data_IF_131454121868
#
_entry.id   IF_131454121868
#
_cell.length_a   1.000
_cell.length_b   1.000
_cell.length_c   1.000
_cell.angle_alpha   90.00
_cell.angle_beta   90.00
_cell.angle_gamma   90.00
#
_symmetry.space_group_name_H-M   'P 1'
#
loop_
_entity.id
_entity.type
_entity.pdbx_description
1 polymer ?
#
# COMPACT_ATOMS: atom_id res chain seq x y z
N UNK A 1 6.76 -37.02 -24.49
CA UNK A 1 5.85 -35.99 -23.62
C UNK A 1 5.11 -36.21 -23.82
N UNK A 2 3.82 -36.55 -23.10
CA UNK A 2 2.17 -35.99 -23.02
C UNK A 2 1.98 -35.15 -22.21
N UNK A 3 1.48 -34.05 -23.34
CA UNK A 3 0.47 -32.98 -23.26
C UNK A 3 -0.98 -32.79 -23.15
N UNK A 4 -1.82 -32.28 -21.76
CA UNK A 4 -3.02 -31.99 -22.58
C UNK A 4 -3.15 -30.49 -22.16
N UNK A 5 -3.84 -29.66 -23.40
CA UNK A 5 -4.46 -28.67 -23.10
C UNK A 5 -6.08 -28.20 -23.07
N UNK A 6 -5.98 -27.16 -21.93
CA UNK A 6 -7.63 -26.93 -21.61
C UNK A 6 -7.91 -25.47 -21.75
N UNK A 7 -9.10 -24.83 -21.95
CA UNK A 7 -9.21 -23.61 -22.18
C UNK A 7 -10.91 -23.71 -21.15
N UNK A 8 -10.59 -23.17 -19.83
CA UNK A 8 -11.77 -23.00 -19.23
C UNK A 8 -12.47 -21.37 -18.54
N UNK A 9 -13.33 -21.35 -17.63
CA UNK A 9 -13.57 -19.93 -17.75
C UNK A 9 -15.48 -19.72 -16.96
N UNK A 10 -15.56 -18.90 -16.42
CA UNK A 10 -16.84 -18.78 -15.61
C UNK A 10 -17.83 -17.20 -16.17
N UNK A 11 -17.98 -17.22 -17.65
CA UNK A 11 -18.91 -15.92 -18.26
C UNK A 11 -20.10 -16.32 -17.50
N UNK A 12 -20.87 -17.37 -17.98
CA UNK A 12 -22.74 -17.13 -17.82
C UNK A 12 -22.31 -19.00 -16.48
N UNK A 13 -22.08 -19.59 -15.78
CA UNK A 13 -21.46 -20.87 -15.15
C UNK A 13 -20.27 -21.41 -15.82
N UNK A 14 -19.39 -22.66 -15.31
CA UNK A 14 -18.92 -23.63 -15.45
C UNK A 14 -18.47 -24.11 -16.66
N UNK A 15 -17.32 -23.61 -17.46
CA UNK A 15 -17.44 -24.51 -19.03
C UNK A 15 -15.90 -24.68 -18.96
N UNK A 16 -15.46 -25.80 -19.42
CA UNK A 16 -14.20 -25.88 -20.23
C UNK A 16 -13.95 -27.14 -21.06
N UNK A 17 -13.06 -26.26 -21.69
CA UNK A 17 -12.99 -27.64 -23.04
C UNK A 17 -11.22 -28.16 -23.50
N UNK A 18 -10.99 -28.99 -23.80
CA UNK A 18 -11.76 -30.42 -23.65
C UNK A 18 -12.37 -30.47 -22.38
N UNK A 19 -14.41 -31.31 -22.29
CA UNK A 19 -14.84 -31.09 -20.99
C UNK A 19 -14.27 -32.14 -20.11
N UNK A 20 -13.13 -32.62 -19.97
CA UNK A 20 -12.93 -34.00 -19.06
C UNK A 20 -12.57 -33.55 -18.06
N UNK A 21 -12.64 -32.65 -17.45
CA UNK A 21 -12.17 -32.05 -16.25
C UNK A 21 -12.62 -30.91 -15.83
N UNK A 22 -13.14 -30.39 -16.14
CA UNK A 22 -14.71 -29.15 -15.65
C UNK A 22 -14.69 -29.06 -14.23
N UNK A 23 -15.21 -29.90 -13.99
CA UNK A 23 -15.07 -30.58 -12.30
C UNK A 23 -13.96 -30.28 -11.54
N UNK A 24 -13.01 -30.43 -12.20
CA UNK A 24 -11.41 -29.86 -10.98
C UNK A 24 -11.40 -28.41 -11.69
N UNK A 25 -11.46 -28.05 -12.74
CA UNK A 25 -10.96 -26.60 -13.13
C UNK A 25 -12.27 -26.01 -12.13
N UNK A 26 -13.56 -26.11 -12.07
CA UNK A 26 -14.46 -25.38 -11.16
C UNK A 26 -14.11 -25.66 -9.61
N UNK A 27 -14.10 -26.76 -9.23
CA UNK A 27 -13.36 -26.96 -7.56
C UNK A 27 -12.32 -25.93 -7.41
N UNK A 28 -11.48 -25.95 -8.07
CA UNK A 28 -9.95 -25.34 -7.81
C UNK A 28 -9.97 -23.89 -8.21
N UNK A 29 -10.77 -23.27 -9.19
CA UNK A 29 -10.36 -21.91 -9.94
C UNK A 29 -11.86 -20.94 -9.59
N UNK A 30 -12.46 -21.54 -9.38
CA UNK A 30 -13.90 -20.35 -9.05
C UNK A 30 -13.86 -20.39 -7.70
N UNK A 31 -13.04 -19.56 -7.34
CA UNK A 31 -13.05 -19.15 -5.57
C UNK A 31 -12.57 -17.77 -6.00
N UNK A 32 -13.01 -16.76 -5.01
CA UNK A 32 -12.73 -15.34 -4.69
C UNK A 32 -11.38 -15.02 -4.84
N UNK A 33 -10.68 -14.15 -5.77
CA UNK A 33 -9.32 -14.36 -6.03
C UNK A 33 -8.72 -12.90 -5.41
N UNK A 34 -7.46 -13.43 -4.90
CA UNK A 34 -6.47 -12.50 -3.91
C UNK A 34 -6.23 -11.20 -5.41
N UNK A 35 -5.75 -11.56 -6.56
CA UNK A 35 -5.63 -10.63 -7.67
C UNK A 35 -6.33 -10.40 -8.47
N UNK A 36 -6.63 -9.60 -9.14
CA UNK A 36 -7.56 -9.58 -10.44
C UNK A 36 -6.79 -8.56 -11.32
N UNK A 37 -7.61 -8.83 -12.62
CA UNK A 37 -6.83 -8.11 -14.08
C UNK A 37 -5.78 -8.08 -14.10
N UNK A 38 -4.58 -9.23 -13.54
CA UNK A 38 -3.62 -9.16 -13.98
C UNK A 38 -3.54 -11.02 -14.38
N UNK A 39 -2.29 -11.31 -15.11
CA UNK A 39 -2.24 -12.63 -15.16
C UNK A 39 -1.37 -13.29 -13.74
N UNK A 40 -2.11 -14.89 -13.99
CA UNK A 40 -1.22 -15.49 -12.89
C UNK A 40 -0.90 -17.41 -13.25
N UNK A 41 -0.10 -17.43 -13.76
CA UNK A 41 0.74 -18.72 -13.65
C UNK A 41 0.22 -19.00 -12.31
N UNK A 42 -0.26 -20.36 -11.86
CA UNK A 42 -0.46 -21.20 -10.79
C UNK A 42 0.27 -22.33 -11.50
N UNK A 43 1.03 -22.89 -10.72
CA UNK A 43 1.72 -24.18 -10.88
C UNK A 43 1.46 -25.20 -9.71
N UNK A 44 0.84 -26.36 -10.21
CA UNK A 44 0.53 -27.52 -9.51
C UNK A 44 0.56 -28.94 -9.93
N UNK A 45 1.53 -29.60 -9.16
CA UNK A 45 1.39 -31.22 -9.37
C UNK A 45 -0.09 -32.06 -8.57
N UNK A 46 -0.65 -32.42 -9.96
CA UNK A 46 -1.64 -33.70 -9.68
C UNK A 46 -1.37 -34.84 -9.98
N UNK A 47 -2.18 -35.99 -8.93
CA UNK A 47 -1.74 -37.13 -9.30
C UNK A 47 -3.32 -37.60 -9.96
N UNK A 48 -2.99 -38.30 -11.12
CA UNK A 48 -4.00 -38.77 -12.11
C UNK A 48 -4.07 -40.38 -11.87
N UNK A 49 -5.03 -41.17 -11.70
CA UNK A 49 -4.67 -42.69 -12.40
C UNK A 49 -3.10 -43.33 -11.80
N UNK A 50 -2.52 -42.64 -10.71
CA UNK A 50 -1.25 -43.29 -10.38
C UNK A 50 -0.26 -42.74 -11.03
N UNK A 51 -0.12 -41.63 -11.76
CA UNK A 51 0.72 -40.87 -12.86
C UNK A 51 0.66 -39.41 -11.84
N UNK A 52 1.76 -38.84 -12.53
CA UNK A 52 2.10 -37.98 -11.73
C UNK A 52 1.81 -36.67 -12.94
N UNK A 53 1.19 -35.26 -12.71
CA UNK A 53 1.47 -34.34 -13.38
C UNK A 53 1.38 -32.98 -13.65
N UNK A 54 2.30 -32.03 -13.69
CA UNK A 54 1.98 -30.72 -13.60
C UNK A 54 1.53 -30.28 -14.54
N UNK A 55 0.12 -29.59 -14.06
CA UNK A 55 -0.48 -28.20 -14.36
C UNK A 55 -0.16 -26.94 -14.12
N UNK A 56 0.56 -26.74 -15.20
CA UNK A 56 0.52 -25.01 -15.88
C UNK A 56 -0.77 -24.49 -16.05
N UNK A 57 -1.45 -23.39 -15.19
CA UNK A 57 -2.33 -22.91 -15.56
C UNK A 57 -2.41 -21.58 -15.38
N UNK A 58 -2.22 -20.37 -16.36
CA UNK A 58 -2.91 -19.22 -16.70
C UNK A 58 -3.78 -18.55 -16.75
N UNK A 59 -3.92 -17.55 -15.21
CA UNK A 59 -5.71 -17.12 -14.94
C UNK A 59 -5.51 -15.72 -15.07
N UNK A 60 -7.08 -15.11 -15.34
CA UNK A 60 -7.04 -14.05 -15.00
C UNK A 60 -8.43 -13.92 -14.77
N UNK A 61 -8.54 -13.02 -13.66
CA UNK A 61 -10.04 -12.96 -12.49
C UNK A 61 -10.12 -11.53 -12.87
N UNK A 62 -11.45 -11.31 -12.79
CA UNK A 62 -12.17 -10.31 -11.91
C UNK A 62 -12.44 -9.17 -13.91
N UNK A 63 -12.88 -10.28 -14.72
CA UNK A 63 -13.80 -10.04 -15.47
C UNK A 63 -14.87 -9.95 -15.28
N UNK A 64 -15.85 -8.75 -16.36
CA UNK A 64 -17.26 -8.94 -16.16
C UNK A 64 -17.93 -9.84 -16.67
N UNK A 65 -18.60 -10.48 -16.36
CA UNK A 65 -19.99 -11.73 -17.08
C UNK A 65 -20.65 -10.89 -17.55
N UNK A 66 -21.41 -11.58 -18.77
CA UNK A 66 -22.25 -11.55 -19.52
C UNK A 66 -23.24 -11.31 -18.84
N UNK A 67 -23.43 -12.39 -17.86
CA UNK A 67 -24.99 -12.47 -16.75
C UNK A 67 -24.29 -12.16 -15.72
N UNK A 68 -24.32 -11.27 -15.25
CA UNK A 68 -24.20 -10.74 -13.84
C UNK A 68 -23.42 -11.24 -12.34
N UNK A 69 -22.40 -12.63 -12.95
CA UNK A 69 -21.80 -12.99 -12.11
C UNK A 69 -20.25 -11.88 -12.03
N UNK A 70 -20.29 -11.46 -10.61
CA UNK A 70 -19.17 -10.53 -9.95
C UNK A 70 -17.65 -11.53 -10.18
N UNK A 71 -16.98 -11.23 -10.71
CA UNK A 71 -15.29 -11.59 -11.02
C UNK A 71 -15.35 -13.20 -11.87
N UNK A 72 -15.31 -12.79 -12.81
CA UNK A 72 -15.91 -13.79 -13.61
C UNK A 72 -14.00 -14.28 -14.17
N UNK A 73 -13.89 -15.12 -14.95
CA UNK A 73 -12.43 -15.38 -14.93
C UNK A 73 -12.19 -16.27 -16.44
N UNK A 74 -11.38 -16.18 -16.90
CA UNK A 74 -10.54 -17.09 -17.68
C UNK A 74 -9.38 -18.28 -17.39
N UNK A 75 -9.04 -18.91 -17.51
CA UNK A 75 -7.84 -19.94 -17.36
C UNK A 75 -7.20 -20.54 -18.75
N UNK A 76 -6.43 -21.07 -18.77
CA UNK A 76 -5.26 -22.09 -19.82
C UNK A 76 -4.50 -23.23 -19.40
N UNK A 77 -4.93 -24.15 -18.86
CA UNK A 77 -4.08 -25.10 -18.56
C UNK A 77 -3.42 -26.01 -19.27
N UNK A 78 -1.90 -26.12 -18.97
CA UNK A 78 -1.10 -27.31 -19.60
C UNK A 78 -0.78 -27.86 -18.89
N UNK A 79 -1.39 -29.40 -18.88
CA UNK A 79 -0.77 -30.19 -18.33
C UNK A 79 0.04 -31.31 -19.28
N UNK A 80 0.82 -31.52 -18.17
CA UNK A 80 2.11 -32.45 -18.62
C UNK A 80 2.74 -33.40 -17.85
N UNK A 81 2.38 -34.40 -18.33
CA UNK A 81 3.59 -35.62 -17.66
C UNK A 81 4.89 -35.93 -17.36
N UNK A 82 5.14 -34.91 -16.77
CA UNK A 82 6.20 -34.43 -16.13
C UNK A 82 6.53 -32.78 -15.74
N UNK A 83 8.04 -31.80 -15.32
CA UNK A 83 7.84 -30.89 -15.03
C UNK A 83 9.25 -30.38 -16.21
N UNK A 84 8.49 -28.81 -16.41
CA UNK A 84 9.77 -28.20 -17.17
C UNK A 84 10.78 -27.30 -16.58
N UNK A 85 11.62 -27.84 -16.92
CA UNK A 85 12.79 -27.77 -15.88
C UNK A 85 13.39 -26.19 -15.68
N UNK A 86 13.24 -25.19 -16.91
CA UNK A 86 12.86 -23.53 -16.68
C UNK A 86 11.57 -23.36 -16.15
N UNK A 87 11.28 -22.90 -15.27
CA UNK A 87 10.35 -22.45 -14.52
C UNK A 87 10.31 -20.96 -15.25
N UNK A 88 10.83 -19.98 -15.69
CA UNK A 88 11.36 -18.86 -16.02
C UNK A 88 10.76 -18.89 -17.31
N UNK A 89 11.46 -19.88 -18.12
CA UNK A 89 11.35 -20.23 -19.79
C UNK A 89 9.35 -20.49 -19.95
N UNK A 90 9.20 -21.49 -19.44
CA UNK A 90 7.73 -21.36 -19.28
C UNK A 90 7.00 -20.40 -19.25
N UNK A 91 7.07 -19.93 -17.71
CA UNK A 91 6.40 -18.83 -17.32
C UNK A 91 6.04 -17.38 -18.82
N UNK A 92 7.35 -17.23 -19.25
CA UNK A 92 7.48 -16.23 -20.31
C UNK A 92 6.50 -16.59 -21.58
N UNK A 93 6.60 -18.31 -21.87
CA UNK A 93 5.92 -18.70 -23.01
C UNK A 93 4.32 -18.38 -22.84
N UNK A 94 3.79 -19.15 -21.70
CA UNK A 94 2.98 -18.92 -21.01
C UNK A 94 1.92 -17.75 -21.23
N UNK A 95 2.74 -16.68 -20.80
CA UNK A 95 2.63 -15.07 -20.97
C UNK A 95 2.40 -14.68 -22.32
N UNK A 96 3.41 -14.88 -23.12
CA UNK A 96 3.26 -14.82 -24.40
C UNK A 96 2.39 -14.85 -25.54
N UNK A 97 1.40 -16.59 -25.12
CA UNK A 97 0.68 -17.05 -25.63
C UNK A 97 -0.79 -16.93 -25.32
N UNK A 98 -0.74 -16.44 -23.94
CA UNK A 98 -2.22 -15.45 -23.49
C UNK A 98 -2.42 -14.37 -23.79
N UNK A 99 -1.58 -13.38 -23.80
CA UNK A 99 -0.90 -12.25 -24.72
C UNK A 99 -1.15 -12.22 -26.25
N UNK A 100 -1.39 -13.43 -27.08
CA UNK A 100 -0.99 -13.53 -28.34
C UNK A 100 -2.71 -14.04 -28.58
N UNK A 101 -3.55 -14.67 -27.83
CA UNK A 101 -4.13 -15.83 -27.73
C UNK A 101 -5.67 -15.56 -27.22
N UNK A 102 -5.38 -14.74 -26.36
CA UNK A 102 -6.23 -14.47 -25.12
C UNK A 102 -7.16 -13.09 -25.53
N UNK A 103 -5.94 -12.29 -25.26
CA UNK A 103 -6.04 -11.08 -25.22
C UNK A 103 -6.38 -10.12 -26.47
N UNK A 104 -7.06 -9.42 -26.25
CA UNK A 104 -7.53 -9.05 -27.91
C UNK A 104 -8.37 -9.97 -28.74
N UNK A 105 -8.46 -10.86 -28.25
CA UNK A 105 -9.20 -12.84 -29.37
C UNK A 105 -10.51 -12.93 -28.68
N UNK A 106 -9.51 -13.38 -26.82
CA UNK A 106 -11.37 -14.43 -26.43
C UNK A 106 -11.61 -12.60 -24.90
N UNK A 107 -10.51 -12.26 -24.97
CA UNK A 107 -11.05 -10.74 -24.13
C UNK A 107 -10.89 -9.65 -23.80
N UNK A 108 -11.32 -8.51 -23.80
CA UNK A 108 -10.86 -7.29 -24.26
C UNK A 108 -11.35 -6.54 -23.05
N UNK A 109 -9.84 -6.02 -22.47
CA UNK A 109 -9.89 -4.93 -21.39
C UNK A 109 -10.42 -6.10 -20.22
N UNK A 110 -11.74 -5.66 -19.83
CA UNK A 110 -12.31 -6.49 -18.55
C UNK A 110 -13.78 -7.81 -18.63
N UNK A 111 -13.36 -8.25 -20.27
CA UNK A 111 -14.85 -8.92 -20.45
C UNK A 111 -14.52 -9.97 -21.49
N UNK A 112 -15.44 -10.50 -21.59
CA UNK A 112 -15.50 -11.65 -22.86
C UNK A 112 -15.56 -10.87 -24.09
N UNK A 113 -15.15 -11.46 -25.29
CA UNK A 113 -15.31 -10.88 -26.64
C UNK A 113 -16.80 -11.90 -27.15
N UNK A 114 -16.02 -12.92 -26.87
CA UNK A 114 -17.13 -14.51 -27.31
C UNK A 114 -17.17 -15.27 -26.29
N UNK A 115 -18.56 -16.47 -26.62
CA UNK A 115 -18.41 -17.43 -25.04
C UNK A 115 -16.79 -17.84 -25.62
N UNK A 116 -16.68 -18.79 -24.16
CA UNK A 116 -15.57 -20.02 -23.89
C UNK A 116 -15.79 -20.92 -25.54
N UNK A 117 -17.63 -21.32 -25.71
CA UNK A 117 -17.77 -22.34 -26.63
C UNK A 117 -17.00 -22.17 -27.52
N UNK A 118 -16.89 -21.17 -28.47
CA UNK A 118 -16.55 -20.52 -29.70
C UNK A 118 -15.30 -20.54 -30.17
N UNK A 119 -14.09 -21.20 -28.68
CA UNK A 119 -12.83 -21.21 -28.59
C UNK A 119 -11.89 -22.65 -28.48
N UNK A 120 -13.33 -23.39 -28.50
CA UNK A 120 -12.96 -25.15 -28.17
C UNK A 120 -11.91 -25.70 -29.09
N UNK A 121 -11.46 -25.06 -30.12
CA UNK A 121 -10.49 -25.62 -31.16
C UNK A 121 -8.97 -24.86 -30.09
N UNK A 122 -9.12 -24.05 -29.39
CA UNK A 122 -7.69 -22.96 -29.32
C UNK A 122 -6.92 -23.96 -28.10
N UNK A 123 -7.30 -25.25 -27.28
CA UNK A 123 -6.59 -25.76 -26.85
C UNK A 123 -5.58 -26.65 -27.94
N UNK A 124 -6.19 -27.28 -28.75
CA UNK A 124 -5.26 -28.15 -30.08
C UNK A 124 -4.01 -26.93 -30.55
N UNK A 125 -4.18 -25.84 -30.98
CA UNK A 125 -4.04 -25.03 -31.43
C UNK A 125 -2.34 -24.59 -30.34
N UNK A 126 -2.60 -24.43 -29.37
CA UNK A 126 -1.70 -24.04 -28.79
C UNK A 126 -0.74 -25.63 -27.78
N UNK A 127 -1.61 -26.52 -28.07
CA UNK A 127 -0.87 -27.96 -27.86
C UNK A 127 0.18 -27.97 -29.10
N UNK A 128 -0.04 -27.36 -30.16
CA UNK A 128 1.02 -27.73 -31.47
C UNK A 128 1.85 -26.54 -31.15
N UNK A 129 1.45 -25.55 -30.66
CA UNK A 129 2.97 -24.10 -30.15
C UNK A 129 3.82 -24.74 -29.06
N UNK A 130 2.93 -25.42 -28.29
CA UNK A 130 4.16 -25.95 -27.19
C UNK A 130 5.02 -26.85 -27.78
N UNK A 131 4.58 -27.92 -28.01
CA UNK A 131 5.32 -28.91 -29.12
C UNK A 131 6.28 -28.57 -29.63
N UNK A 132 5.79 -27.07 -30.45
CA UNK A 132 7.47 -26.62 -30.99
C UNK A 132 8.30 -26.14 -30.08
N UNK A 133 8.05 -25.77 -29.12
CA UNK A 133 8.99 -24.90 -28.25
C UNK A 133 9.96 -25.58 -26.93
N UNK A 134 8.68 -27.05 -26.68
CA UNK A 134 9.36 -27.52 -25.93
C UNK A 134 9.69 -28.86 -26.38
N UNK A 135 11.04 -29.57 -25.89
CA UNK A 135 11.22 -31.12 -26.37
C UNK A 135 11.33 -31.89 -24.92
N UNK A 136 11.37 -33.51 -24.91
CA UNK A 136 11.93 -33.91 -23.78
C UNK A 136 12.61 -33.60 -23.02
N UNK A 137 13.57 -33.69 -23.64
CA UNK A 137 15.30 -32.64 -22.80
C UNK A 137 15.16 -31.55 -22.20
N UNK A 138 13.92 -31.16 -22.21
CA UNK A 138 13.36 -29.99 -21.28
C UNK A 138 12.76 -30.21 -19.88
N UNK A 139 12.08 -31.41 -19.74
CA UNK A 139 11.23 -32.16 -18.89
C UNK A 139 11.97 -32.96 -18.59
N UNK A 140 11.72 -32.74 -16.64
CA UNK A 140 12.14 -33.91 -15.89
C UNK A 140 10.91 -34.87 -15.47
N UNK A 141 11.21 -36.21 -15.45
CA UNK A 141 10.10 -36.93 -14.82
C UNK A 141 10.00 -37.03 -13.20
N UNK A 142 8.57 -36.92 -12.89
CA UNK A 142 8.19 -36.74 -11.25
C UNK A 142 8.22 -38.19 -10.77
N UNK A 143 9.09 -38.42 -9.59
CA UNK A 143 9.11 -40.05 -9.37
C UNK A 143 8.28 -39.48 -7.62
N UNK A 144 7.01 -39.83 -7.60
CA UNK A 144 6.05 -39.24 -6.14
C UNK A 144 6.96 -39.66 -4.88
N UNK A 145 6.95 -39.35 -4.21
CA UNK A 145 7.24 -39.47 -2.01
C UNK A 145 6.96 -38.87 -1.32
N UNK A 146 6.43 -37.68 -1.34
CA UNK A 146 6.23 -36.60 0.13
C UNK A 146 4.33 -36.30 0.03
N UNK A 147 3.74 -36.20 1.08
CA UNK A 147 2.66 -35.79 2.04
C UNK A 147 2.99 -34.23 1.84
N UNK A 148 1.95 -34.08 0.95
CA UNK A 148 1.50 -32.22 0.31
C UNK A 148 1.44 -31.40 1.90
N UNK A 149 2.18 -30.28 2.05
CA UNK A 149 1.28 -28.99 2.33
C UNK A 149 0.94 -28.73 1.65
N UNK A 150 -0.63 -28.25 0.72
CA UNK A 150 -1.35 -27.51 0.15
C UNK A 150 -1.00 -25.81 0.24
N UNK A 151 0.19 -25.46 0.56
CA UNK A 151 0.72 -23.95 0.99
C UNK A 151 0.55 -23.69 -0.44
N UNK A 152 -0.12 -22.39 -0.78
CA UNK A 152 0.14 -21.29 -1.27
C UNK A 152 1.53 -20.40 -1.61
N UNK A 153 2.25 -20.67 -2.61
CA UNK A 153 3.79 -20.01 -2.35
C UNK A 153 3.87 -18.68 -3.58
N UNK A 154 3.70 -17.58 -3.24
CA UNK A 154 3.39 -16.27 -4.76
C UNK A 154 5.20 -16.03 -5.10
N UNK A 155 4.94 -15.90 -5.81
CA UNK A 155 6.33 -15.60 -6.92
C UNK A 155 6.17 -14.41 -7.48
N UNK A 156 7.10 -13.38 -7.22
CA UNK A 156 7.38 -12.32 -8.29
C UNK A 156 7.93 -13.04 -10.01
N UNK A 157 7.82 -12.52 -11.00
CA UNK A 157 8.73 -13.21 -12.08
C UNK A 157 10.18 -13.14 -11.89
N UNK A 158 10.65 -11.74 -11.22
CA UNK A 158 11.72 -11.04 -11.38
C UNK A 158 12.90 -12.10 -9.93
N UNK A 159 12.11 -13.07 -9.32
CA UNK A 159 12.70 -13.71 -8.18
C UNK A 159 12.49 -14.92 -8.43
N UNK A 160 12.23 -15.56 -9.77
CA UNK A 160 12.18 -16.83 -10.25
C UNK A 160 13.31 -17.32 -9.61
N UNK A 161 13.91 -18.45 -8.99
CA UNK A 161 14.90 -19.53 -8.80
C UNK A 161 14.45 -20.66 -9.59
N UNK A 162 14.74 -21.01 -10.54
CA UNK A 162 14.12 -22.44 -11.11
C UNK A 162 14.85 -23.61 -10.40
N UNK A 163 15.36 -23.52 -9.37
CA UNK A 163 16.32 -24.98 -9.24
C UNK A 163 14.45 -25.04 -7.68
N UNK A 164 14.84 -23.54 -6.75
CA UNK A 164 13.85 -23.41 -5.78
C UNK A 164 12.81 -24.21 -6.29
N UNK A 165 12.07 -23.44 -7.25
CA UNK A 165 10.72 -23.55 -7.69
C UNK A 165 10.50 -25.60 -7.92
N UNK A 166 11.33 -26.06 -8.64
CA UNK A 166 11.00 -27.31 -8.65
C UNK A 166 10.82 -28.38 -7.14
N UNK A 167 11.69 -27.86 -6.61
CA UNK A 167 12.16 -28.46 -5.34
C UNK A 167 10.77 -28.60 -4.55
N UNK A 168 10.06 -27.02 -4.80
CA UNK A 168 8.67 -27.09 -3.53
C UNK A 168 7.25 -27.37 -4.58
N UNK A 169 7.32 -27.44 -6.30
CA UNK A 169 6.21 -28.37 -6.52
C UNK A 169 6.01 -29.56 -6.54
N UNK A 170 7.71 -30.19 -6.49
CA UNK A 170 8.08 -31.86 -6.24
C UNK A 170 7.88 -31.81 -4.63
N UNK A 171 7.65 -31.03 -3.37
CA UNK A 171 6.75 -31.42 -2.24
C UNK A 171 5.91 -30.82 -2.49
N UNK A 172 4.94 -30.50 -3.66
CA UNK A 172 3.40 -30.58 -3.36
C UNK A 172 2.86 -29.39 -3.02
N UNK A 173 3.91 -28.14 -3.18
CA UNK A 173 3.44 -26.51 -2.99
C UNK A 173 2.96 -26.24 -4.31
N UNK A 174 1.64 -25.50 -4.16
CA UNK A 174 1.17 -24.52 -5.13
C UNK A 174 2.12 -23.31 -5.31
N UNK A 175 2.90 -23.10 -6.43
CA UNK A 175 3.41 -21.46 -6.75
C UNK A 175 2.54 -20.78 -7.71
N UNK A 176 2.20 -19.96 -7.26
CA UNK A 176 2.18 -18.47 -7.90
C UNK A 176 2.73 -17.53 -8.78
N UNK A 177 2.83 -17.55 -9.49
CA UNK A 177 3.46 -16.53 -10.49
C UNK A 177 3.40 -15.50 -10.94
N UNK A 178 3.03 -14.13 -10.85
CA UNK A 178 2.52 -12.46 -11.31
C UNK A 178 3.43 -11.23 -11.13
N UNK A 179 3.09 -10.50 -11.66
CA UNK A 179 3.91 -9.09 -12.10
C UNK A 179 2.83 -8.83 -10.08
N UNK A 180 2.16 -8.79 -10.19
CA UNK A 180 1.37 -8.08 -9.29
C UNK A 180 2.12 -8.82 -7.27
N UNK A 181 2.37 -9.80 -7.69
CA UNK A 181 3.16 -10.07 -6.27
C UNK A 181 4.80 -9.15 -5.87
N UNK A 182 5.23 -8.18 -4.65
CA UNK A 182 6.23 -8.10 -4.29
C UNK A 182 7.32 -8.62 -4.86
N UNK A 183 8.67 -8.06 -5.12
CA UNK A 183 9.73 -8.97 -5.41
C UNK A 183 10.35 -8.61 -3.44
N UNK A 184 11.61 -10.03 -3.78
CA UNK A 184 12.82 -10.00 -2.44
C UNK A 184 13.16 -8.73 -2.36
N UNK A 185 13.86 -7.82 -3.71
CA UNK A 185 13.77 -6.43 -3.36
C UNK A 185 13.07 -5.34 -2.60
N UNK A 186 12.27 -5.56 -3.07
CA UNK A 186 10.83 -4.50 -2.35
C UNK A 186 10.56 -5.20 -1.07
N UNK A 187 9.98 -6.15 -0.38
CA UNK A 187 10.30 -6.83 0.55
C UNK A 187 11.49 -6.49 1.58
N UNK A 188 12.93 -6.90 1.09
CA UNK A 188 13.66 -6.67 1.77
C UNK A 188 14.06 -4.48 1.94
N UNK A 189 13.47 -3.89 0.84
CA UNK A 189 13.73 -2.65 1.35
C UNK A 189 12.28 -2.25 2.29
N UNK A 190 10.73 -2.98 1.95
CA UNK A 190 10.05 -2.48 3.25
C UNK A 190 10.70 -2.53 4.36
N UNK A 191 11.35 -4.13 4.77
CA UNK A 191 11.83 -4.43 5.84
C UNK A 191 13.28 -3.49 6.46
N UNK A 192 13.81 -2.65 6.05
CA UNK A 192 14.52 -2.06 6.53
C UNK A 192 14.10 -0.71 6.70
N UNK A 193 13.13 -0.32 5.94
CA UNK A 193 12.63 0.75 6.36
C UNK A 193 11.69 0.88 7.70
N UNK A 194 11.02 -0.33 7.84
CA UNK A 194 10.55 -0.83 9.37
C UNK A 194 11.25 -0.41 10.23
N UNK A 195 12.85 -1.15 10.41
CA UNK A 195 13.69 -1.20 10.98
C UNK A 195 14.49 0.13 11.53
N UNK A 196 14.13 1.03 10.31
CA UNK A 196 14.73 2.62 10.51
C UNK A 196 13.81 3.07 11.23
N UNK A 197 12.39 2.94 11.22
CA UNK A 197 11.58 3.87 11.79
C UNK A 197 11.32 3.27 13.50
N UNK A 198 11.08 1.73 13.50
CA UNK A 198 11.66 1.29 15.31
C UNK A 198 12.67 1.98 15.62
N UNK A 199 13.93 2.03 14.84
CA UNK A 199 14.71 2.65 15.89
C UNK A 199 14.88 3.98 15.75
N UNK A 200 14.58 4.92 15.01
CA UNK A 200 13.91 6.36 15.24
C UNK A 200 13.17 6.62 16.58
N UNK A 201 12.23 6.08 16.35
CA UNK A 201 11.13 5.61 17.41
C UNK A 201 11.97 5.98 19.07
N UNK A 202 12.37 4.36 19.00
CA UNK A 202 13.00 4.53 20.20
C UNK A 202 13.98 5.47 20.58
N UNK A 203 14.48 6.38 19.85
CA UNK A 203 15.92 7.39 20.08
C UNK A 203 14.97 8.77 20.61
N UNK A 204 14.06 8.98 19.93
CA UNK A 204 12.95 9.97 20.28
C UNK A 204 12.71 9.49 21.45
N UNK A 205 12.25 8.85 22.00
CA UNK A 205 11.56 8.18 22.98
C UNK A 205 12.85 8.55 24.02
N UNK A 206 14.19 8.11 24.06
CA UNK A 206 15.16 8.01 24.62
C UNK A 206 15.28 9.32 25.22
N UNK A 207 15.53 10.13 23.54
CA UNK A 207 15.45 11.52 23.67
C UNK A 207 14.29 12.73 24.63
N UNK A 208 13.35 12.25 24.89
CA UNK A 208 12.24 12.76 25.31
C UNK A 208 12.07 12.51 26.77
N UNK A 209 12.64 11.09 27.17
CA UNK A 209 12.85 11.09 28.54
C UNK A 209 13.79 11.69 29.07
N UNK A 210 15.28 11.55 28.66
CA UNK A 210 16.25 12.39 28.75
C UNK A 210 15.95 14.06 29.19
N UNK A 211 15.77 14.69 28.08
CA UNK A 211 14.74 15.99 28.03
C UNK A 211 13.89 16.38 29.62
N UNK A 212 12.79 14.88 29.94
CA UNK A 212 12.14 15.35 30.75
C UNK A 212 13.01 14.68 32.27
N UNK A 213 13.83 14.33 31.98
CA UNK A 213 14.76 14.66 33.57
C UNK A 213 15.44 15.41 33.85
N UNK A 214 16.21 16.18 32.28
CA UNK A 214 16.75 17.25 32.98
C UNK A 214 16.11 18.47 32.85
N UNK A 215 14.38 18.93 32.62
CA UNK A 215 13.75 19.30 32.83
C UNK A 215 13.48 19.60 34.54
N UNK A 216 12.76 18.41 34.73
CA UNK A 216 12.73 18.23 36.12
C UNK A 216 13.82 18.59 37.22
N UNK A 217 15.02 17.77 37.08
CA UNK A 217 16.00 18.10 37.40
C UNK A 217 16.23 19.80 37.99
N UNK A 218 16.22 20.57 36.49
CA UNK A 218 16.17 22.05 36.69
C UNK A 218 15.26 22.62 37.82
N UNK A 219 13.83 22.39 37.29
CA UNK A 219 12.58 22.50 38.21
C UNK A 219 13.22 22.17 39.51
N UNK A 220 14.03 21.29 39.92
CA UNK A 220 14.21 21.05 41.42
C UNK A 220 15.07 22.06 42.21
N UNK A 221 16.18 22.47 41.25
CA UNK A 221 17.21 23.25 41.27
C UNK A 221 16.67 24.61 41.44
N UNK A 222 15.76 25.24 40.87
CA UNK A 222 14.97 26.36 40.82
C UNK A 222 14.30 26.43 42.23
N UNK A 223 13.23 25.11 42.67
CA UNK A 223 12.93 24.86 43.82
C UNK A 223 13.93 25.44 45.12
N UNK A 224 14.69 24.54 45.03
CA UNK A 224 15.76 25.00 46.20
C UNK A 224 16.05 26.52 46.46
N UNK A 225 16.33 27.00 45.08
CA UNK A 225 16.65 28.13 45.30
C UNK A 225 15.73 29.43 45.42
N UNK A 226 14.32 28.88 45.32
CA UNK A 226 12.76 29.76 45.69
C UNK A 226 12.89 29.89 47.38
N UNK A 227 13.04 28.51 47.70
CA UNK A 227 13.12 27.84 48.99
C UNK A 227 14.19 28.76 50.03
N UNK A 228 15.78 28.64 49.19
CA UNK A 228 16.73 29.65 50.17
C UNK A 228 16.29 30.75 49.92
N UNK A 229 15.52 31.16 48.86
CA UNK A 229 15.08 32.89 48.97
C UNK A 229 14.23 33.01 49.82
N UNK A 230 13.06 32.54 50.30
CA UNK A 230 12.40 32.39 50.70
C UNK A 230 12.78 32.30 52.51
N UNK A 231 14.06 31.55 53.13
CA UNK A 231 14.26 31.81 54.14
C UNK A 231 15.16 32.54 54.64
N UNK A 232 16.02 33.19 53.55
CA UNK A 232 16.83 34.10 53.63
C UNK A 232 15.84 35.79 54.38
N UNK A 233 14.35 35.88 53.36
CA UNK A 233 13.23 36.57 53.41
C UNK A 233 12.87 36.83 54.65
N UNK A 234 12.18 35.68 55.28
CA UNK A 234 11.90 35.30 56.87
C UNK A 234 12.94 35.70 57.88
N UNK A 235 14.06 35.45 57.85
CA UNK A 235 15.33 36.21 58.63
C UNK A 235 15.42 37.74 58.39
N UNK A 236 15.44 38.20 57.59
CA UNK A 236 15.44 39.73 56.99
C UNK A 236 14.03 40.45 57.87
N UNK A 237 12.96 39.39 57.54
CA UNK A 237 11.91 40.05 58.32
C UNK A 237 11.97 40.35 59.77
N UNK A 238 12.57 38.96 60.12
CA UNK A 238 13.12 38.49 62.06
C UNK A 238 13.52 39.53 62.55
N UNK A 239 15.51 39.88 61.46
CA UNK A 239 16.12 40.96 62.03
C UNK A 239 15.33 42.39 62.09
N UNK A 240 14.51 42.66 61.39
CA UNK A 240 13.94 43.62 60.95
C UNK A 240 12.94 44.07 62.33
N UNK A 241 12.13 43.09 62.61
CA UNK A 241 11.30 42.91 64.03
C UNK A 241 12.14 43.21 64.99
N UNK A 242 13.20 42.32 65.67
CA UNK A 242 14.11 42.76 66.61
C UNK A 242 14.63 43.76 66.71
N UNK A 243 15.04 44.38 65.21
CA UNK A 243 15.70 45.80 65.63
C UNK A 243 14.69 46.94 65.54
N UNK A 244 12.88 47.25 65.04
CA UNK A 244 12.55 47.85 65.49
C UNK A 244 11.72 47.78 66.82
N UNK A 245 11.82 46.19 67.50
CA UNK A 245 11.44 46.05 68.67
C UNK A 245 12.95 46.55 69.68
N UNK A 246 13.99 46.58 69.44
CA UNK A 246 15.06 47.87 70.07
C UNK A 246 14.83 48.92 69.86
N UNK A 247 14.39 49.97 68.64
CA UNK A 247 14.39 51.10 68.57
C UNK A 247 12.98 51.57 69.26
N UNK A 248 11.82 50.54 69.42
CA UNK A 248 11.14 50.98 69.94
C UNK A 248 11.62 50.88 71.78
N UNK A 249 12.39 50.22 72.55
CA UNK A 249 13.14 50.49 73.67
C UNK A 249 13.57 51.51 73.64
N UNK A 250 14.51 51.85 73.00
CA UNK A 250 15.34 53.13 72.90
C UNK A 250 14.56 54.14 73.10
N UNK A 251 12.79 54.58 72.44
CA UNK A 251 12.20 55.70 72.03
C UNK A 251 11.35 55.51 73.32
N UNK A 252 11.26 54.01 74.54
CA UNK A 252 10.40 54.38 76.10
C UNK A 252 11.70 54.94 77.10
N UNK A 253 12.99 54.24 76.48
CA UNK A 253 14.33 55.34 77.40
C UNK A 253 14.27 56.38 77.57
N UNK A 254 13.99 56.62 76.35
CA UNK A 254 14.34 58.40 75.61
C UNK A 254 12.64 59.08 76.38
N UNK A 255 12.32 58.81 77.01
CA UNK A 255 10.66 59.63 77.21
C UNK A 255 10.08 60.12 75.91
N UNK A 256 10.33 60.05 74.92
CA UNK A 256 9.76 60.23 73.58
C UNK A 256 8.32 60.24 73.35
N UNK A 257 7.63 61.22 73.42
CA UNK A 257 6.27 61.42 73.02
C UNK A 257 6.01 60.65 71.70
N UNK A 258 4.80 59.88 71.15
CA UNK A 258 4.63 59.44 69.59
C UNK A 258 3.70 60.53 69.01
N UNK A 259 4.69 61.43 68.74
CA UNK A 259 4.33 62.56 67.87
C UNK A 259 5.72 63.45 66.89
N UNK A 260 6.27 62.46 66.65
CA UNK A 260 6.99 63.37 65.25
C UNK A 260 6.87 61.81 64.30
N UNK A 261 6.38 61.76 63.50
CA UNK A 261 6.41 60.95 62.28
C UNK A 261 7.20 62.19 61.65
N UNK A 262 8.58 61.62 61.60
CA UNK A 262 9.81 61.67 61.09
C UNK A 262 9.43 61.28 59.83
N UNK A 263 8.26 62.13 58.94
CA UNK A 263 8.61 62.02 57.44
C UNK A 263 9.88 62.09 56.90
N UNK A 264 10.63 60.95 56.93
CA UNK A 264 11.62 60.17 56.44
C UNK A 264 11.01 59.71 54.82
N UNK A 265 10.82 60.93 54.11
CA UNK A 265 10.65 61.44 52.35
C UNK A 265 10.81 59.84 51.87
N UNK A 266 10.17 59.25 52.11
CA UNK A 266 10.04 57.95 50.70
C UNK A 266 10.71 58.21 49.15
N UNK A 267 11.69 59.02 49.46
CA UNK A 267 12.03 59.71 48.37
C UNK A 267 13.43 59.81 48.25
N UNK A 268 14.30 59.35 49.04
CA UNK A 268 15.94 59.66 48.76
C UNK A 268 16.46 57.87 48.67
N UNK A 269 15.95 56.72 49.13
CA UNK A 269 16.59 55.59 49.01
C UNK A 269 16.16 54.67 47.71
N UNK A 270 15.27 55.09 46.75
CA UNK A 270 14.80 53.94 45.36
C UNK A 270 14.96 55.27 44.44
N UNK A 271 16.20 55.70 44.02
CA UNK A 271 16.81 55.89 42.65
C UNK A 271 17.01 54.92 41.87
N UNK A 272 15.82 54.39 41.07
CA UNK A 272 16.84 53.66 39.87
C UNK A 272 17.88 54.19 39.46
N UNK A 273 19.02 53.54 39.92
CA UNK A 273 20.62 54.02 39.03
C UNK A 273 19.89 52.78 38.18
N UNK A 274 20.46 53.62 36.87
CA UNK A 274 20.26 53.35 35.62
C UNK A 274 20.82 52.04 35.30
N UNK A 275 19.88 51.23 35.15
CA UNK A 275 20.53 50.01 34.61
C UNK A 275 20.06 50.11 33.50
N UNK A 276 20.84 50.99 32.09
CA UNK A 276 20.82 51.64 31.19
C UNK A 276 21.94 50.95 30.37
N UNK A 277 22.51 50.08 30.64
CA UNK A 277 23.82 49.57 30.40
C UNK A 277 24.65 48.17 30.46
N UNK A 278 23.65 47.31 30.42
CA UNK A 278 23.51 45.64 29.78
C UNK A 278 23.11 45.25 28.91
N UNK A 279 21.98 46.05 28.63
CA UNK A 279 21.21 45.29 27.38
C UNK A 279 22.01 45.07 26.10
N UNK A 280 23.57 45.32 25.90
CA UNK A 280 23.97 45.06 24.79
C UNK A 280 24.99 43.43 24.91
N UNK A 281 24.56 42.53 25.52
CA UNK A 281 24.57 40.99 25.57
C UNK A 281 23.64 39.80 25.09
N UNK A 282 22.23 41.00 24.89
CA UNK A 282 21.46 39.61 24.75
C UNK A 282 20.39 40.10 23.48
N UNK A 283 21.37 40.30 22.09
CA UNK A 283 20.80 40.68 21.13
C UNK A 283 21.24 40.02 20.25
N UNK A 284 22.35 38.86 20.92
CA UNK A 284 22.47 37.89 19.28
C UNK A 284 22.35 36.42 19.39
N UNK A 285 21.29 36.12 20.09
CA UNK A 285 20.86 34.61 20.27
C UNK A 285 19.38 34.42 20.18
N UNK A 286 18.59 34.86 19.66
CA UNK A 286 17.12 34.77 19.19
C UNK A 286 16.92 35.01 17.90
N UNK A 287 18.26 34.76 16.67
CA UNK A 287 17.70 34.80 15.58
C UNK A 287 17.84 33.42 15.21
N UNK A 288 18.50 32.50 15.85
CA UNK A 288 18.92 31.15 15.24
C UNK A 288 17.91 29.98 15.48
N UNK A 289 16.78 30.39 16.48
CA UNK A 289 15.52 29.26 16.69
C UNK A 289 14.60 29.71 16.11
N UNK A 290 13.76 30.60 15.18
CA UNK A 290 12.80 31.10 14.44
C UNK A 290 12.74 30.31 13.07
N UNK A 291 13.70 29.83 12.47
CA UNK A 291 13.60 29.40 11.24
C UNK A 291 13.00 27.94 10.85
N UNK A 292 12.98 26.84 11.63
CA UNK A 292 12.80 25.90 11.44
C UNK A 292 11.30 25.94 11.87
N UNK A 293 10.37 26.29 12.71
CA UNK A 293 9.35 26.45 13.21
C UNK A 293 8.23 27.45 12.18
N UNK A 294 9.13 28.30 11.50
CA UNK A 294 7.89 29.11 10.45
C UNK A 294 8.05 28.44 9.03
N UNK A 295 9.58 27.26 8.76
CA UNK A 295 9.53 27.06 7.66
C UNK A 295 7.99 25.42 7.67
N UNK A 296 8.17 24.94 8.45
CA UNK A 296 7.44 24.20 9.04
C UNK A 296 5.48 24.40 8.87
N UNK A 297 5.26 25.72 9.25
CA UNK A 297 4.32 25.73 9.57
C UNK A 297 3.72 26.25 7.78
N UNK A 298 4.50 27.09 7.38
CA UNK A 298 4.90 27.45 5.79
C UNK A 298 4.46 26.33 4.83
N UNK A 299 4.76 25.00 5.15
CA UNK A 299 5.09 24.10 4.69
C UNK A 299 3.78 23.20 4.74
N UNK A 300 2.98 23.16 6.21
CA UNK A 300 2.24 22.90 6.64
C UNK A 300 0.53 23.54 5.70
N UNK A 301 0.77 25.12 5.60
CA UNK A 301 0.06 25.82 5.69
C UNK A 301 -0.39 25.74 3.79
N UNK A 302 1.66 25.24 3.18
CA UNK A 302 1.21 25.06 1.84
C UNK A 302 0.30 24.24 1.08
N UNK A 303 0.79 22.97 2.33
CA UNK A 303 0.18 21.76 1.71
C UNK A 303 -1.17 21.36 1.71
N UNK A 304 -1.77 22.10 2.92
CA UNK A 304 -3.37 22.20 2.87
C UNK A 304 -3.94 23.00 1.73
N UNK A 305 -3.40 24.36 1.42
CA UNK A 305 -4.02 25.52 0.45
C UNK A 305 -3.90 24.20 -0.77
N UNK A 306 -2.79 23.47 -1.41
CA UNK A 306 -2.39 22.23 -2.35
C UNK A 306 -3.31 21.68 -2.31
N UNK A 307 -3.96 20.92 -0.96
CA UNK A 307 -5.17 20.24 -0.79
C UNK A 307 -6.41 20.45 -1.30
N UNK A 308 -6.54 21.91 -0.72
CA UNK A 308 -7.70 22.51 -1.11
C UNK A 308 -7.61 23.20 -2.84
N UNK A 309 -6.79 23.17 -3.31
CA UNK A 309 -6.67 23.51 -4.22
C UNK A 309 -7.10 22.40 -5.57
N UNK A 310 -6.64 21.58 -5.08
CA UNK A 310 -6.73 20.16 -5.80
C UNK A 310 -8.01 19.56 -5.47
N UNK A 311 -9.04 19.84 -4.70
CA UNK A 311 -10.54 19.70 -4.31
C UNK A 311 -11.28 20.45 -5.01
N UNK A 312 -10.62 21.68 -5.19
CA UNK A 312 -11.16 22.66 -6.02
C UNK A 312 -11.91 22.61 -7.41
N UNK A 313 -10.16 21.90 -7.58
CA UNK A 313 -9.85 21.80 -9.55
C UNK A 313 -10.79 20.53 -9.57
N UNK A 314 -10.66 19.48 -9.11
CA UNK A 314 -10.91 18.17 -9.04
C UNK A 314 -13.08 18.06 -8.82
N UNK A 315 -13.46 19.15 -8.16
CA UNK A 315 -14.89 19.40 -8.07
C UNK A 315 -15.04 20.59 -9.51
N UNK A 316 -14.26 20.93 -10.09
CA UNK A 316 -14.74 22.05 -10.91
C UNK A 316 -14.60 20.88 -12.38
N UNK A 317 -13.66 20.02 -12.31
CA UNK A 317 -13.75 19.36 -13.63
C UNK A 317 -14.98 18.09 -13.67
N UNK A 318 -15.48 17.75 -12.08
CA UNK A 318 -16.69 16.69 -12.32
C UNK A 318 -17.58 17.70 -12.49
N UNK A 319 -18.05 19.27 -12.11
CA UNK A 319 -19.08 19.85 -12.39
C UNK A 319 -19.18 20.41 -13.75
N UNK A 320 -17.82 20.50 -15.07
CA UNK A 320 -17.46 21.17 -16.01
C UNK A 320 -17.67 19.75 -17.53
N UNK A 321 -17.92 18.16 -16.54
CA UNK A 321 -18.27 17.64 -17.83
C UNK A 321 -19.57 17.61 -17.87
N UNK A 322 -20.30 18.20 -16.90
CA UNK A 322 -22.41 18.33 -17.54
C UNK A 322 -22.66 19.54 -18.01
N UNK A 323 -21.89 20.13 -19.20
CA UNK A 323 -22.78 21.08 -20.52
C UNK A 323 -21.69 21.58 -21.07
N UNK A 324 -22.31 21.13 -22.38
CA UNK A 324 -22.83 21.24 -23.86
C UNK A 324 -21.75 20.18 -25.15
N UNK A 325 -22.65 19.53 -25.51
CA UNK A 325 -23.43 20.10 -27.00
C UNK A 325 -24.60 19.81 -27.16
N UNK A 326 -25.49 20.66 -27.72
CA UNK A 326 -26.65 19.80 -28.45
C UNK A 326 -26.37 19.50 -29.77
N UNK A 327 -27.33 19.23 -30.16
CA UNK A 327 -27.90 19.72 -31.93
C UNK A 327 -27.06 19.88 -33.11
N UNK A 328 -27.74 18.85 -34.24
CA UNK A 328 -28.19 19.22 -35.27
C UNK A 328 -28.12 17.99 -36.40
N UNK A 329 -29.53 17.38 -36.87
CA UNK A 329 -29.99 16.69 -38.12
C UNK A 329 -29.21 17.17 -39.19
N UNK A 330 -29.62 16.72 -40.54
CA UNK A 330 -30.33 15.63 -41.09
C UNK A 330 -29.76 14.42 -42.10
N UNK A 331 -30.30 13.75 -42.55
CA UNK A 331 -30.54 12.62 -43.72
C UNK A 331 -29.54 12.70 -44.98
N UNK A 332 -29.64 11.85 -46.00
CA UNK A 332 -30.55 11.14 -46.72
C UNK A 332 -30.04 9.75 -46.82
N UNK A 333 -31.26 8.69 -46.51
CA UNK A 333 -31.22 7.25 -47.31
C UNK A 333 -31.87 7.68 -48.16
N UNK A 334 -30.75 6.59 -49.18
CA UNK A 334 -31.44 6.25 -51.00
C UNK A 334 -30.32 5.29 -51.11
N UNK A 335 -30.96 4.41 -52.02
CA UNK A 335 -30.34 3.02 -52.72
C UNK A 335 -30.29 1.62 -52.04
N UNK A 336 -30.84 0.72 -52.14
CA UNK A 336 -31.24 -0.12 -53.17
C UNK A 336 -30.66 -1.05 -53.52
N UNK A 337 -30.07 -2.45 -52.65
CA UNK A 337 -30.47 -3.75 -53.86
C UNK A 337 -30.30 -4.75 -53.29
N UNK A 338 -31.41 -5.48 -52.91
CA UNK A 338 -32.35 -6.60 -53.61
C UNK A 338 -31.21 -7.81 -53.53
N UNK A 339 -31.86 -8.70 -53.12
CA UNK A 339 -31.82 -10.13 -53.78
C UNK A 339 -32.67 -11.52 -52.72
N UNK A 340 -33.76 -11.79 -53.11
CA UNK A 340 -34.73 -12.93 -53.58
C UNK A 340 -34.01 -14.50 -52.78
N UNK A 341 -34.93 -14.87 -51.40
CA UNK A 341 -35.22 -16.50 -51.98
C UNK A 341 -36.07 -16.51 -50.86
N UNK A 342 -37.33 -16.57 -51.45
CA UNK A 342 -38.23 -17.65 -50.34
C UNK A 342 -39.35 -18.26 -51.46
N UNK A 343 -39.49 -19.44 -51.43
CA UNK A 343 -40.11 -20.41 -52.96
C UNK A 343 -41.98 -20.36 -52.34
N UNK A 344 -42.40 -20.36 -53.14
CA UNK A 344 -44.05 -21.19 -53.03
C UNK A 344 -44.16 -21.63 -54.11
N UNK A 345 -44.95 -22.75 -54.28
CA UNK A 345 -45.14 -24.27 -54.55
C UNK A 345 -46.42 -23.89 -55.77
N UNK A 346 -46.67 -24.00 -57.05
CA UNK A 346 -47.91 -24.81 -57.42
C UNK A 346 -47.52 -25.01 -58.45
N UNK A 347 -47.87 -26.48 -59.07
CA UNK A 347 -48.50 -27.04 -60.20
C UNK A 347 -50.06 -27.34 -60.04
N UNK A 348 -50.74 -27.54 -60.98
CA UNK A 348 -51.04 -28.55 -62.01
C UNK A 348 -51.40 -27.46 -63.46
N UNK A 349 -51.16 -28.01 -64.55
CA UNK A 349 -51.90 -29.81 -65.16
C UNK A 349 -50.79 -30.00 -66.13
#
# INVERSE_FOLDING_TARGET
MRLEVFIFGAEDGAVAYPNTDARYFESMFYQTPDIKRVPILDVRLRLIDGRCFTDYTLLLYGLTATIGRPDAHIGITYRLEGYVDKCTHIYHFLMNEFSGKVDGVVVNRDRFIKPISDFKELPQVLEQRFASCFDDQDITPIISSQKADSRIIPYNPKDIDDAEIKRRVFAREVIRISDSYPSRELLAMQERQTKMKTKYAKEIEETEARVKTQAQERINSLQTQIDRLAEEKKRIITSKESSDATIQEIRKLLQLSPSAAVTLSKEELFKPQDIASNAKGLHRQTHLLSRPALQVGLLLISCVVSLLTLLFVSGIIASSSSSHTKSASPTPTEHVQDSTKSASISTPQ
#
